data_IF_348306553588
#
_entry.id   IF_348306553588
#
_cell.length_a   1.000
_cell.length_b   1.000
_cell.length_c   1.000
_cell.angle_alpha   90.00
_cell.angle_beta   90.00
_cell.angle_gamma   90.00
#
_symmetry.space_group_name_H-M   'P 1'
#
loop_
_entity.id
_entity.type
_entity.pdbx_description
1 polymer ?
#
# COMPACT_ATOMS: atom_id res chain seq x y z
N UNK A 1 -30.17 -7.58 -17.95
CA UNK A 1 -28.31 -7.53 -18.16
C UNK A 1 -27.89 -7.66 -16.65
N UNK A 2 -26.97 -8.44 -16.55
CA UNK A 2 -26.07 -8.52 -15.37
C UNK A 2 -25.54 -7.34 -14.82
N UNK A 3 -25.73 -6.39 -13.66
CA UNK A 3 -25.04 -5.34 -13.74
C UNK A 3 -23.07 -5.20 -13.45
N UNK A 4 -22.60 -6.66 -13.78
CA UNK A 4 -20.92 -6.56 -13.70
C UNK A 4 -20.81 -7.84 -14.68
N UNK A 5 -19.37 -7.22 -15.00
CA UNK A 5 -18.57 -8.50 -16.08
C UNK A 5 -18.49 -9.94 -15.00
N UNK A 6 -19.56 -10.66 -15.69
CA UNK A 6 -18.79 -12.45 -15.40
C UNK A 6 -17.15 -12.55 -15.33
N UNK A 7 -16.36 -12.38 -14.28
CA UNK A 7 -15.33 -12.39 -14.34
C UNK A 7 -14.53 -14.27 -13.88
N UNK A 8 -15.76 -14.69 -14.10
CA UNK A 8 -15.91 -15.93 -13.39
C UNK A 8 -15.81 -17.14 -15.15
N UNK A 9 -16.30 -16.60 -16.56
CA UNK A 9 -16.37 -17.11 -17.42
C UNK A 9 -15.64 -16.38 -18.31
N UNK A 10 -14.01 -15.47 -17.77
CA UNK A 10 -13.29 -14.48 -18.80
C UNK A 10 -12.34 -15.55 -19.53
N UNK A 11 -12.61 -15.84 -20.66
CA UNK A 11 -11.21 -16.39 -21.43
C UNK A 11 -10.41 -15.92 -21.87
N UNK A 12 -8.93 -15.96 -21.74
CA UNK A 12 -7.64 -15.07 -22.65
C UNK A 12 -7.22 -16.09 -23.15
N UNK A 13 -7.15 -15.57 -25.07
CA UNK A 13 -7.19 -16.31 -26.05
C UNK A 13 -5.96 -16.60 -26.09
N UNK A 14 -4.97 -17.79 -25.44
CA UNK A 14 -3.55 -17.87 -25.23
C UNK A 14 -3.20 -18.90 -26.36
N UNK A 15 -2.25 -18.31 -27.33
CA UNK A 15 -1.25 -19.32 -28.25
C UNK A 15 -0.27 -19.69 -27.52
N UNK A 16 0.43 -21.13 -28.61
CA UNK A 16 1.60 -21.12 -28.54
C UNK A 16 2.45 -20.93 -29.67
N UNK A 17 3.72 -20.11 -29.39
CA UNK A 17 4.83 -20.24 -30.36
C UNK A 17 5.86 -20.86 -30.51
N UNK A 18 6.93 -21.70 -31.44
CA UNK A 18 8.05 -22.19 -31.55
C UNK A 18 8.85 -21.11 -31.79
N UNK A 19 10.34 -20.41 -31.04
CA UNK A 19 10.53 -19.31 -31.32
C UNK A 19 11.98 -19.96 -30.85
N UNK A 20 13.19 -18.97 -31.37
CA UNK A 20 14.32 -19.06 -30.90
C UNK A 20 14.23 -18.13 -29.49
N UNK A 21 15.01 -18.95 -28.77
CA UNK A 21 15.36 -18.30 -27.12
C UNK A 21 16.61 -17.88 -26.29
N UNK A 22 17.00 -16.86 -25.96
CA UNK A 22 18.45 -16.84 -25.41
C UNK A 22 18.02 -16.46 -23.38
N UNK A 23 18.59 -17.50 -23.03
CA UNK A 23 18.31 -17.45 -21.35
C UNK A 23 17.14 -17.43 -20.94
N UNK A 24 16.33 -18.50 -21.90
CA UNK A 24 15.51 -18.94 -21.34
C UNK A 24 14.11 -17.90 -21.46
N UNK A 25 14.42 -16.78 -22.58
CA UNK A 25 13.89 -15.67 -22.39
C UNK A 25 13.41 -15.96 -24.38
N UNK A 26 12.25 -15.19 -24.73
CA UNK A 26 12.07 -14.78 -26.62
C UNK A 26 13.52 -14.13 -26.94
N UNK A 27 14.18 -14.84 -28.02
CA UNK A 27 15.32 -13.41 -28.82
C UNK A 27 14.35 -12.66 -29.43
N UNK A 28 13.90 -11.30 -28.99
CA UNK A 28 13.11 -10.64 -30.20
C UNK A 28 14.33 -10.10 -31.33
N UNK A 29 15.42 -10.46 -31.36
CA UNK A 29 16.28 -9.83 -32.06
C UNK A 29 16.37 -10.68 -33.24
N UNK A 30 16.40 -11.90 -32.92
CA UNK A 30 16.68 -13.31 -34.00
C UNK A 30 15.12 -13.70 -34.56
N UNK A 31 13.87 -13.49 -33.71
CA UNK A 31 12.69 -12.96 -33.84
C UNK A 31 12.44 -12.03 -34.81
N UNK A 32 12.76 -10.82 -35.15
CA UNK A 32 12.73 -9.54 -35.98
C UNK A 32 13.25 -10.33 -37.19
N UNK A 33 14.55 -10.47 -37.38
CA UNK A 33 15.60 -10.87 -38.31
C UNK A 33 14.89 -12.22 -39.03
N UNK A 34 14.33 -13.08 -38.62
CA UNK A 34 13.44 -14.34 -39.31
C UNK A 34 12.36 -13.56 -39.70
N UNK A 35 11.62 -12.76 -39.46
CA UNK A 35 10.41 -12.36 -39.47
C UNK A 35 10.70 -11.46 -40.87
N UNK A 36 11.50 -10.41 -41.05
CA UNK A 36 12.36 -9.59 -42.17
C UNK A 36 12.59 -10.50 -43.00
N UNK A 37 12.91 -11.86 -43.25
CA UNK A 37 13.35 -12.71 -44.39
C UNK A 37 11.59 -12.63 -45.06
N UNK A 38 10.97 -12.69 -44.32
CA UNK A 38 9.68 -12.73 -45.15
C UNK A 38 9.27 -14.18 -45.88
N UNK A 39 9.55 -15.59 -44.86
CA UNK A 39 9.56 -16.79 -45.36
C UNK A 39 7.92 -17.08 -45.07
N UNK A 40 7.81 -17.83 -46.46
CA UNK A 40 6.80 -17.86 -46.41
C UNK A 40 6.20 -20.05 -46.37
N UNK A 41 7.65 -20.26 -46.95
CA UNK A 41 7.84 -22.16 -46.14
C UNK A 41 7.97 -22.46 -45.01
N UNK A 42 6.97 -23.48 -44.17
CA UNK A 42 7.14 -23.83 -42.96
C UNK A 42 9.09 -24.52 -42.47
N UNK A 43 8.99 -25.38 -44.08
CA UNK A 43 10.42 -26.32 -43.77
C UNK A 43 11.44 -24.98 -43.97
N UNK A 44 11.41 -23.91 -44.59
CA UNK A 44 12.54 -23.02 -44.39
C UNK A 44 12.66 -22.38 -43.40
N UNK A 45 11.47 -21.87 -42.89
CA UNK A 45 11.42 -21.22 -41.17
C UNK A 45 11.97 -22.44 -40.04
N UNK A 46 11.72 -23.40 -40.25
CA UNK A 46 12.09 -24.60 -39.03
C UNK A 46 13.55 -24.98 -39.25
N UNK A 47 14.13 -24.68 -40.70
CA UNK A 47 15.82 -24.92 -40.86
C UNK A 47 16.70 -23.51 -39.93
N UNK A 48 16.24 -22.54 -40.58
CA UNK A 48 16.10 -21.27 -39.97
C UNK A 48 16.18 -21.07 -38.43
N UNK A 49 15.32 -21.30 -38.03
CA UNK A 49 14.93 -21.02 -36.38
C UNK A 49 15.68 -22.47 -35.28
N UNK A 50 15.90 -23.61 -36.50
CA UNK A 50 17.11 -24.66 -35.84
C UNK A 50 18.78 -24.31 -36.14
N UNK A 51 19.16 -23.20 -37.28
CA UNK A 51 20.34 -22.88 -37.58
C UNK A 51 20.48 -21.69 -36.09
N UNK A 52 19.94 -20.80 -36.24
CA UNK A 52 20.18 -19.37 -35.41
C UNK A 52 19.60 -19.95 -33.66
N UNK A 53 19.12 -20.94 -33.56
CA UNK A 53 18.96 -21.78 -32.25
C UNK A 53 20.15 -22.98 -31.62
N UNK A 54 21.02 -22.63 -32.33
CA UNK A 54 21.86 -24.31 -32.46
C UNK A 54 21.27 -25.54 -31.82
N UNK A 55 19.69 -25.70 -32.51
CA UNK A 55 18.74 -26.94 -32.65
C UNK A 55 18.28 -26.46 -31.04
N UNK A 56 18.31 -25.30 -30.22
CA UNK A 56 17.52 -24.62 -28.96
C UNK A 56 16.44 -24.32 -29.33
N UNK A 57 14.94 -24.74 -29.48
CA UNK A 57 14.29 -23.92 -30.02
C UNK A 57 13.11 -23.98 -28.35
N UNK A 58 12.58 -23.45 -28.04
CA UNK A 58 11.39 -23.37 -27.17
C UNK A 58 9.75 -22.94 -27.28
N UNK A 59 9.19 -23.75 -26.43
CA UNK A 59 7.75 -23.39 -26.35
C UNK A 59 7.56 -22.15 -25.64
N UNK A 60 7.05 -21.01 -26.61
CA UNK A 60 6.49 -19.94 -25.96
C UNK A 60 4.79 -19.57 -25.85
N UNK A 61 4.50 -19.25 -24.53
CA UNK A 61 3.03 -18.79 -24.93
C UNK A 61 2.46 -17.35 -24.79
N UNK A 62 1.79 -16.99 -25.66
CA UNK A 62 1.43 -15.66 -25.85
C UNK A 62 0.09 -15.75 -25.44
N UNK A 63 -0.65 -14.04 -25.09
CA UNK A 63 -1.92 -14.37 -25.33
C UNK A 63 -2.23 -12.76 -26.26
N UNK A 64 -3.03 -13.15 -27.16
CA UNK A 64 -3.28 -12.02 -28.10
C UNK A 64 -4.79 -11.30 -27.67
N UNK A 65 -4.79 -9.81 -27.10
CA UNK A 65 -5.93 -9.00 -26.56
C UNK A 65 -6.16 -8.17 -28.02
N UNK A 66 -7.70 -8.45 -28.29
CA UNK A 66 -8.41 -7.67 -29.48
C UNK A 66 -9.18 -6.77 -28.96
N UNK A 67 -9.69 -6.70 -27.48
CA UNK A 67 -10.73 -6.09 -26.65
C UNK A 67 -10.24 -5.42 -25.38
N UNK A 68 -10.73 -4.36 -25.18
CA UNK A 68 -10.20 -3.13 -24.04
C UNK A 68 -10.82 -4.10 -22.83
N UNK A 69 -12.21 -4.76 -23.22
CA UNK A 69 -12.39 -5.99 -22.06
C UNK A 69 -10.96 -7.25 -21.18
N UNK A 70 -10.88 -7.37 -22.29
CA UNK A 70 -9.66 -8.39 -22.03
C UNK A 70 -8.15 -7.98 -21.69
N UNK A 71 -7.86 -6.67 -22.21
CA UNK A 71 -6.82 -5.65 -21.50
C UNK A 71 -7.09 -5.55 -20.41
N UNK A 72 -8.21 -5.57 -19.79
CA UNK A 72 -8.56 -5.07 -18.17
C UNK A 72 -8.61 -5.85 -17.59
N UNK A 73 -9.02 -6.99 -17.76
CA UNK A 73 -9.22 -8.53 -17.27
C UNK A 73 -7.85 -8.86 -16.97
N UNK A 74 -7.01 -8.99 -17.99
CA UNK A 74 -4.93 -9.28 -18.34
C UNK A 74 -4.53 -8.97 -17.07
N UNK A 75 -4.38 -7.20 -17.47
CA UNK A 75 -3.88 -6.58 -16.21
C UNK A 75 -4.04 -6.73 -14.81
N UNK A 76 -5.54 -6.45 -14.96
CA UNK A 76 -6.17 -6.88 -13.15
C UNK A 76 -5.53 -8.46 -12.75
N UNK A 77 -5.27 -9.29 -13.58
CA UNK A 77 -5.22 -10.63 -13.46
C UNK A 77 -3.39 -10.78 -12.96
N UNK A 78 -2.77 -9.86 -13.60
CA UNK A 78 -1.26 -9.69 -13.08
C UNK A 78 -1.57 -8.73 -12.29
N UNK A 79 -1.87 -8.37 -11.71
CA UNK A 79 -2.11 -7.26 -10.68
C UNK A 79 -2.34 -8.11 -9.44
N UNK A 80 -3.06 -9.01 -9.41
CA UNK A 80 -4.16 -10.12 -8.36
C UNK A 80 -2.80 -10.90 -8.33
N UNK A 81 -2.01 -11.53 -9.49
CA UNK A 81 -0.81 -12.67 -9.04
C UNK A 81 0.53 -11.85 -8.28
N UNK A 82 0.78 -10.72 -8.55
CA UNK A 82 1.54 -10.09 -8.15
C UNK A 82 1.56 -9.69 -6.51
N UNK A 83 0.42 -9.78 -6.32
CA UNK A 83 -0.57 -9.82 -4.65
C UNK A 83 -0.85 -8.45 -4.59
N UNK A 84 -0.98 -7.49 -5.32
CA UNK A 84 -1.11 -5.79 -5.27
C UNK A 84 -2.71 -5.70 -4.48
N UNK A 85 -2.88 -5.26 -3.28
CA UNK A 85 -4.53 -5.02 -3.26
C UNK A 85 -5.04 -3.63 -3.48
N UNK A 86 -5.90 -4.06 -3.93
CA UNK A 86 -7.20 -2.74 -4.29
C UNK A 86 -7.98 -2.80 -3.65
N UNK A 87 -8.22 -0.83 -2.52
CA UNK A 87 -9.43 -0.61 -1.86
C UNK A 87 -9.51 0.80 -2.90
N UNK A 88 -11.19 0.96 -2.20
CA UNK A 88 -11.80 1.90 -2.72
C UNK A 88 -11.17 2.93 -1.06
N UNK A 89 -10.60 4.30 -1.34
CA UNK A 89 -10.61 5.44 -0.53
C UNK A 89 -11.75 5.73 0.67
N UNK A 90 -11.83 5.25 1.79
CA UNK A 90 -13.18 5.76 2.77
C UNK A 90 -13.30 7.50 2.52
N UNK A 91 -12.43 7.90 2.13
CA UNK A 91 -12.11 9.27 2.34
C UNK A 91 -13.19 10.25 0.46
N UNK A 92 -12.25 9.91 -0.19
CA UNK A 92 -12.61 10.34 -1.84
C UNK A 92 -13.19 9.33 -2.33
N UNK A 93 -13.68 8.25 -2.25
CA UNK A 93 -14.34 7.16 -2.92
C UNK A 93 -13.67 6.57 -4.13
N UNK A 94 -12.16 7.17 -4.57
CA UNK A 94 -11.78 5.89 -5.42
C UNK A 94 -10.81 5.22 -5.43
N UNK A 95 -10.50 4.44 -6.06
CA UNK A 95 -9.82 3.12 -5.88
C UNK A 95 -7.91 3.61 -5.91
N UNK A 96 -7.06 2.74 -5.11
CA UNK A 96 -5.32 3.06 -5.13
C UNK A 96 -5.35 1.27 -4.39
N UNK A 97 -4.14 1.43 -5.13
CA UNK A 97 -3.24 0.27 -4.50
C UNK A 97 -2.85 0.63 -3.25
N UNK A 98 -2.72 -0.73 -2.62
CA UNK A 98 -2.22 -0.67 -1.16
C UNK A 98 -0.38 -1.25 -1.83
N UNK A 99 0.67 -0.13 -1.33
CA UNK A 99 1.64 -0.10 -1.38
C UNK A 99 2.44 -1.28 -0.53
N UNK A 100 2.34 -0.61 1.00
CA UNK A 100 2.92 -1.56 1.77
C UNK A 100 1.81 -2.58 2.42
N UNK A 101 2.23 -3.34 3.23
CA UNK A 101 1.42 -4.37 4.20
C UNK A 101 0.70 -3.53 5.21
N UNK A 102 0.54 -2.23 5.57
CA UNK A 102 -0.27 -1.80 6.15
C UNK A 102 -1.59 -1.39 5.82
N UNK A 103 -2.55 -1.99 6.21
CA UNK A 103 -3.80 -1.69 5.92
C UNK A 103 -4.77 -0.47 6.34
N UNK A 104 -3.85 0.57 5.07
CA UNK A 104 -4.13 1.93 5.59
C UNK A 104 -6.48 1.61 4.63
N UNK A 105 -6.45 2.84 5.07
CA UNK A 105 -8.24 3.12 4.80
C UNK A 105 -8.19 4.39 3.39
N UNK A 106 -7.03 4.96 3.42
CA UNK A 106 -7.06 5.96 2.70
C UNK A 106 -5.81 6.25 1.95
N UNK A 107 -6.13 6.76 0.33
CA UNK A 107 -4.97 6.76 -0.37
C UNK A 107 -4.00 8.08 0.13
N UNK A 108 -3.14 8.14 -0.96
CA UNK A 108 -1.96 9.37 -0.80
C UNK A 108 -2.73 10.91 -1.71
N UNK A 109 -3.45 10.82 -2.18
CA UNK A 109 -3.89 11.63 -2.84
C UNK A 109 -4.14 13.07 -2.04
N UNK A 110 -3.77 14.22 -2.81
CA UNK A 110 -3.97 15.85 -2.33
C UNK A 110 -5.68 15.73 -2.17
N UNK A 111 -6.24 15.84 -1.20
CA UNK A 111 -8.05 16.34 -1.01
C UNK A 111 -8.18 17.81 -0.98
N UNK A 112 -7.72 18.19 0.17
CA UNK A 112 -8.25 19.67 0.33
C UNK A 112 -6.73 20.09 1.32
N UNK A 113 -6.99 21.97 0.81
CA UNK A 113 -5.56 22.40 1.63
C UNK A 113 -4.16 22.16 1.58
N UNK A 114 -3.58 21.39 0.42
CA UNK A 114 -2.75 20.63 -0.03
C UNK A 114 -2.23 19.30 1.11
N UNK A 115 -3.70 18.85 2.34
CA UNK A 115 -3.85 17.90 2.53
C UNK A 115 -3.86 16.48 2.10
N UNK A 116 -3.43 15.47 2.27
CA UNK A 116 -4.02 13.90 1.90
C UNK A 116 -5.01 13.83 2.19
N UNK A 117 -5.66 12.52 1.52
CA UNK A 117 -6.89 11.68 1.95
C UNK A 117 -6.57 10.89 3.39
N UNK A 118 -5.08 10.46 3.16
CA UNK A 118 -4.57 9.81 4.46
C UNK A 118 -3.96 11.03 5.28
N UNK A 119 -3.84 12.23 5.40
CA UNK A 119 -3.72 12.88 6.51
C UNK A 119 -5.13 13.40 7.32
N UNK A 120 -6.34 13.57 6.37
CA UNK A 120 -7.38 14.25 7.04
C UNK A 120 -8.12 13.36 7.26
N UNK A 121 -8.05 12.23 6.64
CA UNK A 121 -9.02 10.82 6.91
C UNK A 121 -8.58 10.12 7.95
N UNK A 122 -7.38 10.06 8.60
CA UNK A 122 -7.12 9.50 9.75
C UNK A 122 -7.28 10.59 10.73
N UNK A 123 -6.74 11.43 10.56
CA UNK A 123 -7.08 12.74 11.68
C UNK A 123 -8.74 12.75 12.29
N UNK A 124 -9.75 12.89 11.23
CA UNK A 124 -11.03 12.51 11.00
C UNK A 124 -11.46 11.29 12.19
N UNK A 125 -10.96 10.26 11.66
CA UNK A 125 -11.24 8.56 12.12
C UNK A 125 -10.92 8.83 13.60
N UNK A 126 -9.64 9.69 14.34
CA UNK A 126 -9.25 9.93 15.39
C UNK A 126 -10.20 11.12 16.09
N UNK A 127 -10.50 11.91 15.53
CA UNK A 127 -11.87 12.43 16.38
C UNK A 127 -12.79 11.86 16.43
N UNK A 128 -13.22 10.92 15.88
CA UNK A 128 -14.51 10.06 15.57
C UNK A 128 -14.95 9.47 16.84
N UNK A 129 -12.90 8.75 16.86
CA UNK A 129 -13.22 7.68 18.01
C UNK A 129 -13.23 7.63 19.42
N UNK A 130 -12.45 9.58 19.38
CA UNK A 130 -12.58 10.04 20.77
C UNK A 130 -13.11 10.56 21.23
N UNK A 131 -14.46 11.36 20.08
CA UNK A 131 -15.86 11.66 20.46
C UNK A 131 -16.78 10.44 21.17
N UNK A 132 -16.77 9.35 20.78
CA UNK A 132 -17.32 8.78 21.32
C UNK A 132 -17.11 7.75 22.62
N UNK A 133 -15.68 8.14 23.06
CA UNK A 133 -15.16 7.38 24.32
C UNK A 133 -14.83 9.01 25.33
N UNK A 134 -15.81 9.15 26.66
CA UNK A 134 -15.34 9.75 27.64
C UNK A 134 -14.14 9.98 27.79
N UNK A 135 -13.06 8.88 28.09
CA UNK A 135 -12.25 8.95 28.91
C UNK A 135 -11.19 8.85 28.20
N UNK A 136 -11.26 8.81 27.27
CA UNK A 136 -10.10 8.97 25.93
C UNK A 136 -10.27 10.56 25.71
N UNK A 137 -11.64 11.19 25.56
CA UNK A 137 -11.18 12.62 26.01
C UNK A 137 -10.47 13.35 27.04
N UNK A 138 -10.71 12.68 28.22
CA UNK A 138 -10.26 13.64 29.11
C UNK A 138 -8.97 12.96 29.44
N UNK A 139 -8.33 12.10 28.87
CA UNK A 139 -6.83 11.41 28.67
C UNK A 139 -6.14 12.72 27.55
N UNK A 140 -6.72 12.98 26.66
CA UNK A 140 -6.46 14.06 25.83
C UNK A 140 -6.42 15.02 26.03
N UNK A 141 -7.39 15.61 27.15
CA UNK A 141 -7.42 16.92 27.83
C UNK A 141 -6.05 16.70 28.46
N UNK A 142 -5.95 15.38 29.59
CA UNK A 142 -4.74 15.57 30.38
C UNK A 142 -3.03 15.99 29.72
N UNK A 143 -3.40 15.20 28.26
CA UNK A 143 -1.87 14.57 27.58
C UNK A 143 -1.57 16.73 27.20
N UNK A 144 -2.55 17.21 26.55
CA UNK A 144 -2.62 18.26 25.94
C UNK A 144 -2.16 19.08 27.28
N UNK A 145 -2.63 19.17 28.25
CA UNK A 145 -2.20 19.90 29.89
C UNK A 145 -0.63 19.72 29.79
N UNK A 146 -0.41 18.54 29.69
CA UNK A 146 1.24 18.51 30.13
C UNK A 146 2.40 18.80 29.63
N UNK A 147 1.71 18.70 27.61
CA UNK A 147 2.69 19.08 27.01
C UNK A 147 2.44 20.66 26.84
N UNK A 148 1.51 21.08 27.52
CA UNK A 148 1.67 22.74 27.58
C UNK A 148 2.53 23.52 28.82
N UNK A 149 2.62 22.10 29.70
CA UNK A 149 3.81 22.08 31.30
C UNK A 149 4.65 22.10 30.40
N UNK A 150 4.93 21.16 29.93
CA UNK A 150 6.40 20.96 29.55
C UNK A 150 6.91 21.80 28.63
N UNK A 151 6.41 22.57 27.40
CA UNK A 151 6.62 23.92 27.01
C UNK A 151 6.74 25.38 27.88
N UNK A 152 6.04 25.55 28.68
CA UNK A 152 6.30 26.62 29.92
C UNK A 152 7.83 26.32 30.77
N UNK A 153 7.46 24.87 30.88
CA UNK A 153 8.89 24.04 31.80
C UNK A 153 10.46 24.48 31.05
N UNK A 154 10.37 24.25 29.74
CA UNK A 154 11.31 24.27 28.34
C UNK A 154 11.46 25.57 28.65
N UNK A 155 10.27 26.72 28.63
CA UNK A 155 10.99 28.25 28.62
C UNK A 155 12.03 29.00 29.65
N UNK A 156 12.21 27.80 31.10
CA UNK A 156 12.10 28.55 31.63
C UNK A 156 14.03 27.91 32.11
N UNK A 157 14.28 26.58 30.85
CA UNK A 157 15.60 25.92 30.83
C UNK A 157 17.23 27.16 30.12
N UNK A 158 17.94 27.19 31.05
CA UNK A 158 18.82 27.76 30.83
C UNK A 158 20.01 26.86 29.77
N UNK A 159 20.39 27.08 28.47
CA UNK A 159 21.26 26.22 27.97
C UNK A 159 22.40 26.11 28.54
N UNK A 160 22.98 25.13 28.04
CA UNK A 160 24.05 24.30 29.08
C UNK A 160 23.79 23.79 30.40
N UNK A 161 22.67 24.06 31.14
CA UNK A 161 22.62 24.03 32.35
C UNK A 161 21.33 22.98 33.03
N UNK A 162 20.83 22.76 32.51
CA UNK A 162 19.39 21.98 33.03
C UNK A 162 18.14 21.80 31.26
N UNK A 163 19.39 22.07 29.98
CA UNK A 163 18.54 22.07 28.78
C UNK A 163 18.14 20.30 28.89
N UNK A 164 17.03 20.05 28.08
CA UNK A 164 16.08 18.74 27.93
C UNK A 164 15.26 18.01 29.15
N UNK A 165 15.62 18.89 30.25
CA UNK A 165 15.07 17.85 31.08
C UNK A 165 13.26 18.21 31.58
N UNK A 166 12.90 19.32 31.21
CA UNK A 166 11.64 19.00 30.32
C UNK A 166 10.83 17.76 29.51
N UNK A 167 11.69 18.46 28.29
CA UNK A 167 11.05 17.14 27.65
C UNK A 167 11.43 15.59 27.54
N UNK A 168 12.26 15.40 28.41
CA UNK A 168 12.77 14.35 28.89
C UNK A 168 11.59 14.16 29.90
N UNK A 169 11.57 14.67 30.98
CA UNK A 169 10.49 14.50 31.97
C UNK A 169 8.89 14.05 31.20
N UNK A 170 8.60 14.87 30.19
CA UNK A 170 7.47 14.84 29.12
C UNK A 170 7.82 13.40 28.49
N UNK A 171 8.77 13.28 28.30
CA UNK A 171 8.82 11.82 27.26
C UNK A 171 8.52 10.65 28.44
N UNK A 172 9.01 10.79 29.60
CA UNK A 172 8.56 9.59 30.38
C UNK A 172 7.49 9.53 30.89
N UNK A 173 6.83 10.63 31.07
CA UNK A 173 5.25 10.42 31.29
C UNK A 173 4.52 10.56 30.57
N UNK A 174 4.66 10.55 28.89
CA UNK A 174 4.01 10.33 27.86
C UNK A 174 4.14 8.93 27.33
N UNK A 175 5.58 8.31 27.26
CA UNK A 175 5.60 6.68 27.86
C UNK A 175 4.89 5.96 28.20
N UNK A 176 4.74 6.41 29.87
CA UNK A 176 3.47 5.22 30.33
C UNK A 176 2.08 6.00 29.94
N UNK A 177 1.76 7.37 29.83
CA UNK A 177 0.50 7.21 29.23
C UNK A 177 0.23 6.92 28.19
N UNK A 178 0.58 6.78 27.50
CA UNK A 178 0.64 6.03 25.91
C UNK A 178 0.47 4.21 26.99
N UNK A 179 1.00 3.77 27.16
CA UNK A 179 1.58 2.66 27.67
C UNK A 179 -0.36 2.37 28.46
N UNK A 180 -0.84 2.69 29.25
CA UNK A 180 -1.93 2.77 29.96
C UNK A 180 -3.14 3.07 29.30
N UNK A 181 -3.25 4.07 28.14
CA UNK A 181 -4.13 3.83 26.81
C UNK A 181 -4.58 3.02 26.28
N UNK A 182 -2.83 2.08 25.74
CA UNK A 182 -3.33 0.98 25.21
C UNK A 182 -3.91 -0.04 26.34
N UNK A 183 -3.32 -0.61 27.63
CA UNK A 183 -4.21 -1.35 28.25
C UNK A 183 -5.93 -0.87 28.35
N UNK A 184 -6.02 -0.17 28.47
CA UNK A 184 -7.27 0.66 28.75
C UNK A 184 -8.17 0.17 27.52
N UNK A 185 -7.44 0.19 26.15
CA UNK A 185 -8.50 0.23 24.72
C UNK A 185 -8.11 -1.57 25.07
N UNK A 186 -7.12 -2.41 25.17
CA UNK A 186 -7.26 -3.08 25.37
C UNK A 186 -8.35 -4.06 26.15
N UNK A 187 -8.63 -2.83 27.71
CA UNK A 187 -9.52 -3.85 28.57
C UNK A 187 -9.43 -4.04 29.68
N UNK A 188 -8.01 -3.92 29.58
CA UNK A 188 -7.05 -4.36 31.16
C UNK A 188 -7.19 -3.64 32.38
N UNK A 189 -7.50 -2.49 32.00
CA UNK A 189 -8.12 -1.74 33.22
C UNK A 189 -9.06 -0.50 33.02
N UNK A 190 -9.38 -0.27 34.03
CA UNK A 190 -11.12 1.14 33.92
C UNK A 190 -10.64 2.15 33.07
N UNK A 191 -11.12 2.85 33.02
CA UNK A 191 -11.10 4.29 32.91
C UNK A 191 -10.76 5.54 33.93
N UNK A 192 -11.19 5.12 35.42
CA UNK A 192 -10.82 5.69 36.20
C UNK A 192 -9.21 5.70 36.75
N UNK A 193 -8.82 4.31 36.49
CA UNK A 193 -7.48 3.56 36.83
C UNK A 193 -6.62 4.88 35.93
N UNK A 194 -6.92 4.18 34.33
CA UNK A 194 -6.11 5.58 33.51
C UNK A 194 -5.70 6.72 34.25
N UNK A 195 -6.91 7.35 34.15
CA UNK A 195 -7.05 8.77 34.50
C UNK A 195 -6.55 8.93 35.75
N UNK A 196 -6.55 7.81 37.42
CA UNK A 196 -5.53 8.29 37.78
C UNK A 196 -4.46 8.35 37.58
N UNK A 197 -3.72 7.73 36.97
CA UNK A 197 -2.41 7.60 37.11
C UNK A 197 -1.64 8.15 36.39
N UNK A 198 -2.41 9.26 35.05
CA UNK A 198 -1.67 10.18 34.01
C UNK A 198 -1.82 11.51 34.46
N UNK A 199 -2.94 11.73 35.50
CA UNK A 199 -3.09 12.99 36.45
C UNK A 199 -1.66 13.94 36.26
N UNK A 200 -1.78 15.18 36.35
CA UNK A 200 -0.58 15.95 36.93
C UNK A 200 -0.44 15.96 37.96
N UNK A 201 0.64 15.60 38.62
CA UNK A 201 0.70 16.24 40.12
C UNK A 201 1.66 17.47 39.79
#
# INVERSE_FOLDING_TARGET
>A
MGKYPRYANFSLNTKFAITVTENGKMDFNSVMNINDKNISNKRELASIIGEQSNGRVSLINYIILEELEEFLFYEFSEMAKLGLIVRKCNLCGKYFILRNKHNTLFCNRIYKNNFTCKQIGNKELYINKLSKDPVLQKYEKIYKANYAKMQRDEAKEIHGLNNGIARNKFKNWSKKAQHLRKEYLAKKISGDDLVLHIKIK
#
